data_IF_421537696661
#
_entry.id   IF_421537696661
#
_cell.length_a   1.000
_cell.length_b   1.000
_cell.length_c   1.000
_cell.angle_alpha   90.00
_cell.angle_beta   90.00
_cell.angle_gamma   90.00
#
_symmetry.space_group_name_H-M   'P 1'
#
loop_
_entity.id
_entity.type
_entity.pdbx_description
1 polymer ?
#
# COMPACT_ATOMS: atom_id res chain seq x y z
N UNK A 1 -19.71 -9.92 -5.99
CA UNK A 1 -18.52 -9.56 -6.27
C UNK A 1 -18.03 -9.40 -5.62
N UNK A 2 -16.03 -10.08 -5.86
CA UNK A 2 -14.95 -9.62 -4.59
C UNK A 2 -14.30 -8.94 -5.53
N UNK A 3 -13.73 -7.65 -4.17
CA UNK A 3 -12.82 -6.95 -4.06
C UNK A 3 -11.74 -7.18 -3.10
N UNK A 4 -10.30 -6.93 -3.61
CA UNK A 4 -9.43 -6.26 -3.05
C UNK A 4 -9.29 -4.81 -2.33
N UNK A 5 -8.99 -4.74 -1.35
CA UNK A 5 -9.05 -2.97 -0.91
C UNK A 5 -7.17 -3.15 -0.58
N UNK A 6 -6.34 -2.01 -0.66
CA UNK A 6 -5.22 -2.21 -1.12
C UNK A 6 -5.13 -0.48 0.29
N UNK A 7 -4.81 -0.91 1.59
CA UNK A 7 -4.23 0.13 2.31
C UNK A 7 -3.29 0.40 2.19
N UNK A 8 -3.08 1.96 2.24
CA UNK A 8 -1.76 2.59 3.12
C UNK A 8 -2.12 2.08 5.09
N UNK A 9 -0.52 1.99 5.74
CA UNK A 9 -0.96 1.73 6.61
C UNK A 9 -1.15 3.28 7.74
N UNK A 10 -1.39 3.26 8.69
CA UNK A 10 -1.88 3.68 9.79
C UNK A 10 -0.57 4.47 10.21
N UNK A 11 -1.08 5.88 10.83
CA UNK A 11 0.58 6.68 11.56
C UNK A 11 1.21 5.83 12.35
N UNK A 12 1.96 6.38 11.80
CA UNK A 12 3.61 5.92 13.28
C UNK A 12 4.82 7.37 12.99
N UNK A 13 5.73 7.12 14.47
CA UNK A 13 6.44 7.98 15.14
C UNK A 13 7.70 8.11 13.98
N UNK A 14 7.84 7.40 13.10
CA UNK A 14 9.17 7.46 12.52
C UNK A 14 10.38 6.71 12.98
N UNK A 15 10.59 5.98 14.41
CA UNK A 15 11.38 5.67 15.14
C UNK A 15 11.09 4.26 15.71
N UNK A 16 10.33 3.90 15.78
CA UNK A 16 9.77 2.60 16.08
C UNK A 16 8.80 1.51 15.13
N UNK A 17 8.74 0.70 14.49
CA UNK A 17 8.29 -0.07 13.47
C UNK A 17 6.74 -0.20 13.97
N UNK A 18 6.19 1.06 14.29
CA UNK A 18 4.84 0.48 15.67
C UNK A 18 4.08 1.62 15.39
N UNK A 19 2.37 1.57 14.82
CA UNK A 19 2.02 2.40 15.03
C UNK A 19 1.75 3.32 16.52
N UNK A 20 1.49 4.83 16.07
CA UNK A 20 1.50 5.55 17.50
C UNK A 20 -0.08 5.48 18.14
N UNK A 21 -0.60 5.81 19.21
CA UNK A 21 -2.00 5.84 19.55
C UNK A 21 -3.23 6.14 19.08
N UNK A 22 -2.36 7.28 17.74
CA UNK A 22 -3.45 7.74 17.27
C UNK A 22 -3.65 6.75 15.82
N UNK A 23 -2.66 6.52 15.39
CA UNK A 23 -2.68 5.51 14.26
C UNK A 23 -3.75 4.01 14.31
N UNK A 24 -3.43 4.25 15.69
CA UNK A 24 -4.31 2.59 16.25
C UNK A 24 -5.65 3.23 16.33
N UNK A 25 -5.98 4.42 16.99
CA UNK A 25 -7.39 4.86 17.18
C UNK A 25 -7.71 5.24 15.62
N UNK A 26 -7.00 6.00 14.71
CA UNK A 26 -7.60 6.33 13.22
C UNK A 26 -8.12 4.83 12.40
N UNK A 27 -7.08 3.94 12.32
CA UNK A 27 -7.37 2.80 12.43
C UNK A 27 -8.70 2.14 12.18
N UNK A 28 -8.83 2.20 13.82
CA UNK A 28 -10.24 2.00 14.39
C UNK A 28 -11.49 2.24 13.95
N UNK A 29 -10.93 3.77 13.96
CA UNK A 29 -12.29 4.48 13.37
C UNK A 29 -12.64 3.93 11.91
N UNK A 30 -11.61 3.89 11.33
CA UNK A 30 -11.50 3.41 9.73
C UNK A 30 -12.28 2.23 9.50
N UNK A 31 -12.16 1.42 10.30
CA UNK A 31 -12.74 0.04 10.70
C UNK A 31 -14.02 0.16 10.01
N UNK A 32 -14.83 1.08 10.81
CA UNK A 32 -15.81 1.06 10.79
C UNK A 32 -17.14 1.87 9.64
N UNK A 33 -15.93 1.75 8.93
CA UNK A 33 -16.17 2.16 6.73
C UNK A 33 -16.01 1.20 6.03
N UNK A 34 -15.16 -0.25 6.38
CA UNK A 34 -14.44 -0.84 5.36
C UNK A 34 -15.64 -2.10 5.58
N UNK A 35 -15.66 -3.03 4.54
CA UNK A 35 -16.57 -4.09 4.80
C UNK A 35 -15.73 -5.10 5.60
N UNK A 36 -16.16 -6.43 6.57
CA UNK A 36 -15.93 -7.80 6.66
C UNK A 36 -15.06 -7.98 6.00
N UNK A 37 -13.46 -9.20 6.04
CA UNK A 37 -12.78 -9.16 5.09
C UNK A 37 -12.30 -10.81 5.53
N UNK A 38 -12.57 -11.75 4.33
CA UNK A 38 -12.25 -12.90 4.19
C UNK A 38 -10.90 -13.24 4.52
N UNK A 39 -10.16 -12.79 3.86
CA UNK A 39 -8.32 -12.75 3.63
C UNK A 39 -7.64 -11.39 3.97
N UNK A 40 -6.74 -11.33 4.51
CA UNK A 40 -6.28 -10.24 4.85
C UNK A 40 -4.39 -10.68 5.06
N UNK A 41 -3.80 -9.73 3.76
CA UNK A 41 -2.54 -9.30 3.95
C UNK A 41 -1.40 -8.21 4.29
N UNK A 42 -0.84 -8.64 4.99
CA UNK A 42 0.25 -7.18 5.22
C UNK A 42 1.78 -7.13 4.84
N UNK A 43 2.21 -6.10 4.24
CA UNK A 43 4.17 -6.22 4.18
C UNK A 43 4.60 -6.15 6.00
N UNK A 44 5.70 -6.87 5.45
CA UNK A 44 6.52 -7.62 7.08
C UNK A 44 6.58 -6.27 8.09
N UNK A 45 6.21 -5.46 7.80
CA UNK A 45 6.99 -4.18 8.43
C UNK A 45 5.30 -4.23 9.78
N UNK A 46 6.12 -3.97 11.33
CA UNK A 46 4.88 -4.13 12.56
C UNK A 46 3.72 -3.36 12.04
N UNK A 47 3.81 -2.12 11.80
CA UNK A 47 2.66 -0.98 11.57
C UNK A 47 1.69 -1.16 10.36
N UNK A 48 2.11 -1.97 9.27
CA UNK A 48 1.29 -2.64 8.42
C UNK A 48 0.28 -4.04 9.32
N UNK A 49 1.12 -4.86 9.85
CA UNK A 49 0.75 -5.64 10.35
C UNK A 49 -0.07 -4.95 11.61
N UNK A 50 0.13 -4.21 12.46
CA UNK A 50 -0.68 -3.75 13.43
C UNK A 50 -2.28 -2.85 12.48
N UNK A 51 -1.98 -2.44 11.37
CA UNK A 51 -2.76 -1.87 11.31
C UNK A 51 -4.41 -2.95 10.11
N UNK A 52 -3.49 -3.48 9.88
CA UNK A 52 -4.40 -4.31 8.84
C UNK A 52 -4.96 -5.53 10.67
N UNK A 53 -4.53 -6.10 11.63
CA UNK A 53 -5.08 -6.36 12.39
C UNK A 53 -6.05 -5.83 13.32
N UNK A 54 -5.77 -4.95 13.31
CA UNK A 54 -6.44 -3.41 14.19
C UNK A 54 -7.87 -2.96 12.64
N UNK A 55 -7.67 -2.97 11.76
CA UNK A 55 -9.11 -3.08 11.00
C UNK A 55 -9.71 -4.48 10.59
N UNK A 56 -9.03 -5.29 10.39
CA UNK A 56 -9.93 -6.76 10.26
C UNK A 56 -10.36 -7.39 11.16
N UNK A 57 -9.78 -7.41 12.40
CA UNK A 57 -9.42 -7.97 13.50
C UNK A 57 -9.38 -9.50 13.18
N UNK A 58 -8.34 -10.02 11.97
CA UNK A 58 -7.60 -10.79 11.56
C UNK A 58 -6.44 -10.88 11.50
N UNK A 59 -5.45 -11.62 12.10
CA UNK A 59 -3.81 -11.66 11.51
C UNK A 59 -3.97 -12.04 10.58
N UNK A 60 -2.95 -10.67 9.98
CA UNK A 60 -2.69 -10.67 8.44
C UNK A 60 -1.69 -12.30 8.45
N UNK A 61 -1.48 -12.45 7.09
CA UNK A 61 -0.68 -13.22 6.33
C UNK A 61 0.54 -12.43 5.32
N UNK A 62 1.70 -12.58 6.15
CA UNK A 62 2.66 -11.64 5.83
C UNK A 62 3.89 -11.38 4.49
N UNK A 63 3.46 -10.55 3.70
CA UNK A 63 3.88 -10.57 2.31
C UNK A 63 5.02 -9.87 1.63
N UNK A 64 5.85 -9.83 1.35
CA UNK A 64 7.11 -9.20 1.13
C UNK A 64 6.62 -8.47 -0.38
N UNK A 65 5.43 -9.16 -1.01
CA UNK A 65 4.95 -8.31 -2.05
C UNK A 65 3.72 -7.34 -1.72
N UNK A 66 3.61 -7.06 -0.46
CA UNK A 66 3.36 -5.43 -0.15
C UNK A 66 4.19 -4.66 0.68
N UNK A 67 5.41 -5.17 0.39
CA UNK A 67 6.91 -4.25 1.23
C UNK A 67 6.98 -3.28 0.27
N UNK A 68 7.80 -1.79 0.81
CA UNK A 68 8.43 -0.98 0.07
C UNK A 68 9.51 -1.38 -0.73
N UNK A 69 9.30 -0.54 -2.18
CA UNK A 69 10.58 -0.33 -3.19
C UNK A 69 11.78 -1.27 -2.72
N UNK A 70 12.32 -2.03 -3.42
CA UNK A 70 14.18 -2.55 -2.85
C UNK A 70 15.00 -1.69 -3.72
N UNK A 71 15.32 -0.41 -3.63
CA UNK A 71 16.10 0.39 -4.30
C UNK A 71 17.25 0.24 -3.67
N UNK A 72 18.55 0.71 -4.75
CA UNK A 72 20.18 0.82 -4.09
C UNK A 72 20.29 1.24 -2.94
N UNK A 73 21.13 1.28 -2.17
CA UNK A 73 21.26 1.52 -0.30
C UNK A 73 21.64 3.37 -0.95
N UNK A 74 22.54 3.78 -1.96
CA UNK A 74 22.90 5.30 -2.67
C UNK A 74 21.30 5.78 -2.81
N UNK A 75 20.71 5.53 -3.81
CA UNK A 75 19.29 6.15 -4.37
C UNK A 75 18.55 5.58 -3.20
N UNK A 76 18.47 5.05 -2.03
CA UNK A 76 17.47 5.03 -0.71
C UNK A 76 17.89 6.37 0.12
N UNK A 77 19.57 6.05 -0.06
CA UNK A 77 19.81 7.39 1.27
C UNK A 77 19.53 8.78 0.70
N UNK A 78 19.66 8.90 -1.21
CA UNK A 78 19.13 10.29 -1.37
C UNK A 78 17.60 10.23 -1.25
N UNK A 79 16.89 9.41 -1.85
CA UNK A 79 15.29 9.65 -1.05
C UNK A 79 14.60 9.58 0.20
N UNK A 80 15.93 9.35 1.18
CA UNK A 80 15.18 9.60 2.60
C UNK A 80 15.57 11.36 3.05
N UNK A 81 16.95 11.30 2.43
CA UNK A 81 17.01 13.01 2.63
C UNK A 81 15.97 14.29 1.88
N UNK A 82 15.46 13.87 0.41
CA UNK A 82 14.33 14.45 0.12
C UNK A 82 12.89 13.90 0.39
N UNK A 83 12.35 13.52 1.43
CA UNK A 83 11.18 12.99 1.87
C UNK A 83 10.26 13.83 2.27
N UNK A 84 11.19 14.60 3.29
CA UNK A 84 10.91 15.87 4.11
C UNK A 84 10.78 16.80 3.39
N UNK A 85 11.13 17.29 2.09
CA UNK A 85 10.93 18.44 1.66
C UNK A 85 10.26 18.36 0.31
N UNK A 86 9.44 17.05 0.03
CA UNK A 86 9.28 17.35 -1.32
C UNK A 86 7.61 16.92 -0.92
N UNK A 87 6.89 17.83 -1.99
CA UNK A 87 5.62 17.97 -1.68
C UNK A 87 4.78 16.96 -1.44
N UNK A 88 4.86 15.89 -2.73
CA UNK A 88 4.54 14.63 -1.95
C UNK A 88 5.43 13.47 -1.43
N UNK A 89 5.56 14.07 -0.58
CA UNK A 89 6.58 13.04 0.36
C UNK A 89 7.59 12.07 -0.57
N UNK A 90 7.29 10.83 0.66
CA UNK A 90 8.64 9.94 0.04
C UNK A 90 8.26 8.98 -1.29
N UNK A 91 6.73 9.02 -1.50
CA UNK A 91 6.09 8.24 -3.18
C UNK A 91 6.82 9.69 -4.20
N UNK A 92 6.73 10.84 -3.63
CA UNK A 92 7.37 11.92 -4.79
C UNK A 92 8.54 11.85 -5.27
N UNK A 93 9.61 11.78 -4.19
CA UNK A 93 11.04 11.18 -4.23
C UNK A 93 11.31 10.81 -4.85
N UNK A 94 10.70 9.37 -4.76
CA UNK A 94 10.78 8.41 -5.42
C UNK A 94 10.94 7.75 -7.11
N UNK A 95 9.81 8.41 -7.26
CA UNK A 95 9.39 8.63 -8.70
C UNK A 95 9.93 10.02 -9.32
N UNK A 96 10.20 10.83 -8.52
CA UNK A 96 11.38 11.61 -9.64
C UNK A 96 13.28 11.17 -9.47
N UNK A 97 13.13 9.94 -8.99
CA UNK A 97 14.42 9.66 -9.11
C UNK A 97 14.60 8.39 -9.97
N UNK A 98 15.09 9.02 -11.02
CA UNK A 98 14.50 7.70 -12.41
C UNK A 98 15.95 6.38 -12.02
N UNK A 99 16.68 6.35 -11.31
CA UNK A 99 17.44 5.29 -10.65
C UNK A 99 16.67 4.05 -9.76
N UNK A 100 15.19 4.48 -8.91
CA UNK A 100 14.46 4.02 -8.52
C UNK A 100 13.18 2.92 -9.39
N UNK A 101 13.34 3.68 -11.00
CA UNK A 101 12.51 3.18 -11.49
C UNK A 101 11.63 1.89 -11.58
N UNK A 102 13.19 1.06 -11.45
CA UNK A 102 13.59 -0.43 -11.55
C UNK A 102 12.97 -1.02 -10.33
N UNK A 103 13.21 -0.57 -8.83
CA UNK A 103 12.83 -1.27 -7.76
C UNK A 103 11.20 -0.84 -8.25
N UNK A 104 10.27 0.11 -7.97
CA UNK A 104 9.17 0.47 -8.37
C UNK A 104 8.62 -0.16 -8.89
N UNK A 105 8.76 -1.06 -10.53
CA UNK A 105 8.58 -1.40 -11.49
C UNK A 105 8.13 -2.60 -10.72
N UNK A 106 9.30 -3.44 -10.00
CA UNK A 106 8.89 -4.80 -9.60
C UNK A 106 8.28 -4.69 -8.28
N UNK A 107 8.01 -3.76 -7.44
CA UNK A 107 7.32 -3.75 -6.10
C UNK A 107 5.92 -4.05 -7.04
N UNK A 108 5.36 -2.57 -7.86
CA UNK A 108 3.99 -2.41 -8.49
C UNK A 108 3.86 -4.12 -8.85
N UNK A 109 4.59 -4.45 -9.84
CA UNK A 109 4.04 -5.97 -10.40
C UNK A 109 3.96 -6.90 -9.46
N UNK A 110 5.68 -6.88 -8.49
CA UNK A 110 4.59 -7.91 -7.11
C UNK A 110 3.27 -7.76 -6.61
N UNK A 111 3.36 -6.80 -5.86
CA UNK A 111 1.79 -7.00 -5.19
C UNK A 111 0.36 -6.70 -6.36
N UNK A 112 0.73 -5.91 -7.49
CA UNK A 112 -0.29 -6.59 -8.58
C UNK A 112 -0.58 -8.11 -8.78
N UNK A 113 0.50 -9.20 -8.60
CA UNK A 113 0.41 -10.38 -8.83
C UNK A 113 -0.07 -10.76 -7.36
N UNK A 114 -0.12 -10.25 -6.39
CA UNK A 114 -1.07 -10.44 -4.44
C UNK A 114 -1.92 -10.02 -5.07
N UNK A 115 -2.39 -9.16 -5.67
CA UNK A 115 -3.74 -8.65 -5.72
C UNK A 115 -4.85 -9.96 -6.54
N UNK A 116 -4.09 -10.23 -7.75
CA UNK A 116 -4.50 -11.46 -8.46
C UNK A 116 -4.73 -12.40 -7.63
N UNK A 117 -3.68 -12.94 -6.87
CA UNK A 117 -4.28 -14.00 -5.99
C UNK A 117 -4.87 -14.29 -4.72
N UNK A 118 -5.39 -12.87 -4.29
CA UNK A 118 -6.12 -12.53 -3.38
C UNK A 118 -7.83 -13.41 -4.23
N UNK A 119 -7.75 -12.22 -5.24
CA UNK A 119 -9.21 -12.21 -5.78
C UNK A 119 -8.76 -13.91 -6.55
N UNK A 120 -7.98 -15.07 -6.77
CA UNK A 120 -8.76 -15.86 -6.87
C UNK A 120 -8.89 -16.82 -5.85
N UNK A 121 -8.73 -16.56 -4.63
CA UNK A 121 -8.45 -17.44 -3.49
C UNK A 121 -10.08 -16.91 -3.03
N UNK A 122 -10.07 -15.77 -3.00
CA UNK A 122 -11.73 -15.32 -2.50
C UNK A 122 -13.10 -15.98 -3.45
N UNK A 123 -13.94 -16.41 -2.14
CA UNK A 123 -15.46 -16.75 -3.08
C UNK A 123 -16.27 -16.02 -3.27
N UNK A 124 -17.30 -15.73 -3.54
CA UNK A 124 -18.32 -14.70 -4.15
C UNK A 124 -18.39 -14.31 -3.10
N UNK A 125 -18.88 -12.84 -3.57
CA UNK A 125 -19.38 -11.70 -2.19
C UNK A 125 -18.34 -11.81 -0.97
N UNK A 126 -16.92 -12.23 -0.97
CA UNK A 126 -16.25 -11.65 -0.16
C UNK A 126 -15.21 -10.43 -0.65
N UNK A 127 -14.35 -10.13 -0.01
CA UNK A 127 -13.43 -9.10 0.20
C UNK A 127 -12.24 -9.48 0.51
N UNK A 128 -11.01 -8.97 0.26
CA UNK A 128 -9.74 -9.17 0.80
C UNK A 128 -9.20 -7.79 1.69
N UNK A 129 -7.95 -7.75 2.68
CA UNK A 129 -7.36 -6.31 2.53
C UNK A 129 -6.36 -6.84 2.59
N UNK A 130 -5.63 -5.45 1.65
CA UNK A 130 -3.82 -5.80 1.71
C UNK A 130 -3.20 -4.21 2.37
N UNK A 131 -2.31 -4.25 3.49
CA UNK A 131 -2.03 -3.07 3.50
C UNK A 131 -0.77 -3.03 3.42
N UNK A 132 -0.15 -2.11 2.54
CA UNK A 132 1.27 -1.78 2.07
C UNK A 132 1.15 -0.30 2.30
N UNK A 133 2.44 0.36 1.66
CA UNK A 133 3.07 1.97 1.67
C UNK A 133 2.91 2.05 0.27
N UNK A 134 3.15 3.77 0.64
CA UNK A 134 2.37 4.73 -0.50
C UNK A 134 3.12 4.68 -1.66
N UNK A 135 4.42 4.39 -2.00
CA UNK A 135 5.45 4.04 -2.90
C UNK A 135 5.09 2.82 -3.79
N UNK A 136 4.86 2.07 -3.35
CA UNK A 136 4.57 0.30 -3.97
C UNK A 136 2.97 0.45 -4.38
N UNK A 137 1.87 1.25 -3.47
CA UNK A 137 0.51 1.06 -3.91
C UNK A 137 0.58 2.58 -4.82
N UNK A 138 1.36 3.26 -5.43
CA UNK A 138 1.24 4.13 -6.91
C UNK A 138 2.23 3.45 -7.47
N UNK A 139 3.00 2.61 -7.26
CA UNK A 139 3.93 1.48 -8.39
C UNK A 139 2.71 0.88 -8.90
N UNK A 140 1.68 0.45 -8.27
CA UNK A 140 0.68 -0.68 -8.14
C UNK A 140 -0.55 -0.40 -9.59
N UNK A 141 -1.12 0.61 -9.07
CA UNK A 141 -1.91 1.74 -9.66
C UNK A 141 -1.50 1.91 -10.83
N UNK A 142 -0.11 2.07 -11.12
CA UNK A 142 0.60 2.45 -12.55
C UNK A 142 0.60 1.15 -13.51
N UNK A 143 1.11 0.04 -12.48
CA UNK A 143 0.75 -1.17 -13.59
C UNK A 143 -0.55 -1.45 -14.15
N UNK A 144 -1.03 -1.90 -12.92
CA UNK A 144 -3.05 -1.98 -13.32
C UNK A 144 -3.32 -0.85 -14.73
N UNK A 145 -3.31 0.33 -14.52
CA UNK A 145 -3.61 1.09 -14.98
C UNK A 145 -2.66 1.47 -16.49
N UNK A 146 -1.54 0.26 -16.76
CA UNK A 146 -0.68 0.85 -17.82
C UNK A 146 0.25 2.03 -18.00
N UNK A 147 0.28 2.82 -16.90
CA UNK A 147 0.76 3.93 -17.02
C UNK A 147 2.34 4.13 -16.93
N UNK A 148 2.47 5.24 -17.38
CA UNK A 148 4.27 5.06 -17.77
C UNK A 148 4.80 5.70 -16.09
N UNK A 149 5.64 4.94 -15.85
CA UNK A 149 6.67 5.41 -14.97
C UNK A 149 7.60 6.77 -14.75
N UNK A 150 7.81 7.17 -15.76
CA UNK A 150 8.53 8.41 -15.95
C UNK A 150 7.37 9.44 -15.63
N UNK A 151 6.46 9.78 -16.05
CA UNK A 151 5.50 10.39 -15.68
C UNK A 151 4.94 10.92 -13.84
N UNK A 152 5.16 12.28 -13.63
CA UNK A 152 5.59 13.07 -12.26
C UNK A 152 4.45 12.01 -12.01
N UNK A 153 4.15 12.18 -10.27
CA UNK A 153 3.25 11.81 -9.29
C UNK A 153 2.61 13.01 -9.50
N UNK A 154 1.32 12.97 -9.50
CA UNK A 154 0.57 13.56 -9.13
C UNK A 154 -0.39 14.09 -7.93
N UNK A 155 -0.63 12.79 -7.47
CA UNK A 155 -1.03 12.14 -6.32
C UNK A 155 -0.66 10.89 -5.75
N UNK A 156 -0.48 10.94 -4.36
CA UNK A 156 0.25 9.98 -3.38
C UNK A 156 -1.27 9.43 -2.32
N UNK A 157 -1.07 8.38 -1.68
CA UNK A 157 -2.00 8.05 -0.66
C UNK A 157 -1.40 8.42 0.73
N UNK A 158 -2.25 9.20 1.80
CA UNK A 158 -1.98 9.56 3.16
C UNK A 158 -2.23 8.04 3.70
N UNK A 159 -2.31 8.47 4.93
CA UNK A 159 -2.47 7.05 5.89
C UNK A 159 -3.74 6.65 5.85
N UNK A 160 -4.70 5.20 6.03
CA UNK A 160 -5.37 5.10 5.24
C UNK A 160 -6.16 4.95 4.09
N UNK A 161 -5.90 5.60 3.49
CA UNK A 161 -6.26 6.25 1.82
C UNK A 161 -5.88 5.01 1.45
N UNK A 162 -6.59 4.60 0.15
CA UNK A 162 -6.24 3.71 -0.94
C UNK A 162 -7.15 3.36 -2.14
N UNK A 163 -7.07 2.30 -2.64
CA UNK A 163 -7.77 2.00 -3.60
C UNK A 163 -8.39 0.83 -3.46
N UNK A 164 -9.54 0.04 -4.13
CA UNK A 164 -10.41 -1.29 -4.66
C UNK A 164 -9.58 -1.44 -6.17
N UNK A 165 -9.75 -2.89 -6.25
CA UNK A 165 -9.28 -3.94 -7.20
C UNK A 165 -10.40 -4.65 -7.52
N UNK A 166 -11.31 -4.96 -8.30
CA UNK A 166 -12.29 -6.01 -8.85
C UNK A 166 -11.62 -6.83 -9.52
N UNK A 167 -12.76 -8.13 -9.89
CA UNK A 167 -12.44 -9.09 -10.26
C UNK A 167 -12.17 -8.81 -12.01
N UNK A 168 -12.48 -7.58 -12.68
CA UNK A 168 -12.02 -7.01 -14.05
C UNK A 168 -10.65 -6.27 -14.33
N UNK A 169 -10.24 -6.48 -12.64
CA UNK A 169 -8.87 -5.44 -12.47
C UNK A 169 -9.30 -4.13 -12.79
N UNK A 170 -10.04 -3.85 -12.49
CA UNK A 170 -10.54 -2.10 -12.64
C UNK A 170 -9.87 -1.50 -10.98
N UNK A 171 -9.59 -0.64 -11.50
CA UNK A 171 -8.94 0.42 -9.93
C UNK A 171 -10.25 1.28 -9.95
N UNK A 172 -10.39 1.50 -8.01
CA UNK A 172 -11.18 2.65 -7.95
C UNK A 172 -10.34 3.29 -6.68
N UNK A 173 -10.33 4.40 -6.38
CA UNK A 173 -10.06 4.89 -5.30
C UNK A 173 -10.98 4.46 -4.25
N UNK A 174 -10.56 4.50 -2.77
CA UNK A 174 -11.32 4.57 -1.83
C UNK A 174 -12.03 6.49 -1.02
N UNK A 175 -13.00 6.76 -1.45
CA UNK A 175 -13.20 8.22 -1.13
C UNK A 175 -13.20 7.89 0.44
N UNK A 176 -13.36 8.95 0.94
CA UNK A 176 -12.63 9.47 2.65
C UNK A 176 -14.17 9.20 3.37
#
# INVERSE_FOLDING_TARGET
MKKVYILRHANWDGKEDALTESGERDAQEHSAHLPDFSIVYSSPFVRAQQTAEVISGIKPHIEAAASVPQSPPEVRAQILKRRSTHPLGIAGALFEAQEAHPALKLAGQALSRLIQQALNELQEDQDALIVSHDGTMVATERVLTNSNFTKPVRQTYDELQGFTVDENLQVKKIEP
#
